data_IF_196358506865
#
_entry.id   IF_196358506865
#
_cell.length_a   1.000
_cell.length_b   1.000
_cell.length_c   1.000
_cell.angle_alpha   90.00
_cell.angle_beta   90.00
_cell.angle_gamma   90.00
#
_symmetry.space_group_name_H-M   'P 1'
#
loop_
_entity.id
_entity.type
_entity.pdbx_description
1 polymer ?
#
# COMPACT_ATOMS: atom_id res chain seq x y z
N UNK A 1 28.07 17.92 -1.77
CA UNK A 1 27.23 18.44 -1.04
C UNK A 1 26.18 17.81 -1.45
N UNK A 2 25.53 16.62 0.30
CA UNK A 2 23.99 16.39 -0.13
C UNK A 2 23.62 16.84 1.25
N UNK A 3 22.39 17.08 1.32
CA UNK A 3 21.57 16.43 2.12
C UNK A 3 20.47 17.02 1.84
N UNK A 4 19.03 16.83 1.09
CA UNK A 4 17.73 16.80 0.67
C UNK A 4 16.96 16.53 2.12
N UNK A 5 15.98 17.25 3.02
CA UNK A 5 15.61 17.05 3.81
C UNK A 5 14.36 17.61 3.74
N UNK A 6 13.29 17.80 3.39
CA UNK A 6 11.91 18.35 3.61
C UNK A 6 11.18 16.97 4.37
N UNK A 7 11.07 17.19 5.17
CA UNK A 7 10.35 16.42 6.65
C UNK A 7 8.88 17.68 6.65
N UNK A 8 7.67 16.77 5.68
CA UNK A 8 6.69 17.70 6.21
C UNK A 8 5.93 16.55 6.77
N UNK A 9 6.00 17.03 8.36
CA UNK A 9 4.79 16.15 9.24
C UNK A 9 3.35 17.05 8.98
N UNK A 10 3.22 16.34 7.99
CA UNK A 10 1.49 16.47 8.25
C UNK A 10 0.29 15.47 9.12
N UNK A 11 0.37 16.65 10.14
CA UNK A 11 -0.68 15.55 11.28
C UNK A 11 -1.47 14.18 10.63
N UNK A 12 -1.38 13.24 10.34
CA UNK A 12 -1.58 12.19 9.44
C UNK A 12 -3.39 12.04 9.52
N UNK A 13 -4.39 13.01 9.15
CA UNK A 13 -5.38 12.23 9.40
C UNK A 13 -5.23 11.26 8.14
N UNK A 14 -5.62 9.72 8.65
CA UNK A 14 -5.34 8.49 8.02
C UNK A 14 -5.75 8.34 6.67
N UNK A 15 -4.42 7.86 6.15
CA UNK A 15 -4.94 8.14 4.62
C UNK A 15 -5.50 6.80 4.06
N UNK A 16 -6.78 7.37 3.38
CA UNK A 16 -7.85 6.31 2.69
C UNK A 16 -6.66 5.28 2.04
N UNK A 17 -5.84 6.05 1.21
CA UNK A 17 -4.87 5.01 0.37
C UNK A 17 -3.79 4.28 1.18
N UNK A 18 -2.88 3.38 0.60
CA UNK A 18 -1.49 2.49 0.74
C UNK A 18 -1.12 2.94 -0.85
N UNK A 19 0.30 3.13 -0.82
CA UNK A 19 0.83 2.65 -1.70
C UNK A 19 1.56 1.05 -1.91
N UNK A 20 2.12 0.66 -3.31
CA UNK A 20 2.44 -0.80 -2.76
C UNK A 20 3.72 -0.81 -2.36
N UNK A 21 4.71 0.10 -2.29
CA UNK A 21 5.94 0.16 -1.11
C UNK A 21 5.43 0.08 0.09
N UNK A 22 4.68 1.31 0.54
CA UNK A 22 4.19 1.09 2.22
C UNK A 22 3.45 -0.41 2.40
N UNK A 23 2.75 -1.16 1.48
CA UNK A 23 2.46 -2.43 1.74
C UNK A 23 3.61 -3.31 1.80
N UNK A 24 4.17 -3.33 1.10
CA UNK A 24 5.22 -4.10 0.71
C UNK A 24 5.84 -4.47 2.52
N UNK A 25 6.07 -2.84 2.77
CA UNK A 25 6.84 -2.24 3.88
C UNK A 25 5.94 -3.00 5.41
N UNK A 26 4.85 -3.08 5.10
CA UNK A 26 3.99 -3.33 6.60
C UNK A 26 3.95 -4.87 6.56
N UNK A 27 3.61 -5.50 5.08
CA UNK A 27 3.36 -7.58 5.21
C UNK A 27 5.04 -7.77 5.46
N UNK A 28 5.82 -6.74 5.34
CA UNK A 28 7.67 -7.54 5.78
C UNK A 28 7.69 -8.39 4.22
N UNK A 29 7.43 -7.72 2.93
CA UNK A 29 7.80 -8.91 1.81
C UNK A 29 7.75 -7.92 0.58
N UNK A 30 8.21 -8.91 -0.63
CA UNK A 30 8.49 -7.62 -1.69
C UNK A 30 6.87 -7.21 -2.14
N UNK A 31 7.54 -6.01 -3.13
CA UNK A 31 6.37 -5.55 -3.83
C UNK A 31 5.74 -6.70 -5.13
N UNK A 32 6.61 -7.25 -5.22
CA UNK A 32 6.07 -8.55 -6.39
C UNK A 32 4.76 -9.46 -5.58
N UNK A 33 4.94 -9.65 -4.21
CA UNK A 33 4.38 -10.71 -3.05
C UNK A 33 3.37 -10.12 -3.21
N UNK A 34 3.09 -8.30 -3.20
CA UNK A 34 2.05 -7.71 -2.92
C UNK A 34 0.63 -8.02 -4.19
N UNK A 35 1.64 -7.28 -4.90
CA UNK A 35 1.00 -7.48 -6.70
C UNK A 35 0.35 -9.18 -6.33
N UNK A 36 1.31 -9.93 -6.61
CA UNK A 36 0.55 -11.18 -6.50
C UNK A 36 -0.64 -11.67 -5.61
N UNK A 37 -0.44 -11.21 -4.24
CA UNK A 37 -1.51 -11.13 -2.90
C UNK A 37 -2.79 -10.56 -3.90
N UNK A 38 -2.43 -9.21 -4.00
CA UNK A 38 -3.96 -8.41 -4.47
C UNK A 38 -4.49 -8.76 -5.83
N UNK A 39 -3.80 -9.22 -6.73
CA UNK A 39 -4.12 -9.93 -8.01
C UNK A 39 -5.23 -11.44 -7.57
N UNK A 40 -4.67 -12.38 -6.39
CA UNK A 40 -5.44 -13.67 -5.80
C UNK A 40 -6.19 -13.02 -5.07
N UNK A 41 -6.78 -11.82 -4.39
CA UNK A 41 -7.57 -11.91 -3.63
C UNK A 41 -8.26 -11.04 -4.30
N UNK A 42 -8.09 -10.24 -5.32
CA UNK A 42 -9.17 -9.24 -6.34
C UNK A 42 -9.18 -7.79 -5.20
N UNK A 43 -8.31 -7.61 -4.61
CA UNK A 43 -8.20 -6.51 -4.04
C UNK A 43 -8.01 -5.08 -5.04
N UNK A 44 -9.27 -4.24 -4.70
CA UNK A 44 -9.38 -3.17 -5.72
C UNK A 44 -7.88 -1.90 -5.87
N UNK A 45 -7.95 -1.89 -6.64
CA UNK A 45 -6.56 -1.37 -7.26
C UNK A 45 -6.91 0.16 -7.80
N UNK A 46 -6.44 1.31 -7.39
CA UNK A 46 -6.71 2.35 -7.69
C UNK A 46 -5.42 2.92 -8.70
N UNK A 47 -6.03 3.01 -10.37
CA UNK A 47 -4.74 3.27 -11.26
C UNK A 47 -4.61 4.80 -11.00
N UNK A 48 -3.98 5.31 -10.97
CA UNK A 48 -3.88 6.66 -11.29
C UNK A 48 -2.73 7.17 -12.18
N UNK A 49 -3.50 7.51 -13.54
CA UNK A 49 -2.66 8.13 -14.62
C UNK A 49 -2.52 7.21 -15.78
N UNK A 50 -1.77 7.31 -16.83
CA UNK A 50 -1.66 5.98 -17.69
C UNK A 50 -0.04 5.82 -18.03
N UNK A 51 0.18 4.61 -18.86
CA UNK A 51 1.37 4.39 -19.01
C UNK A 51 2.38 3.87 -17.39
N UNK A 52 3.64 4.29 -18.00
CA UNK A 52 5.04 4.02 -16.79
C UNK A 52 5.20 4.44 -15.62
N UNK A 53 4.02 5.57 -15.74
CA UNK A 53 4.51 6.51 -14.67
C UNK A 53 3.20 6.46 -13.76
N UNK A 54 1.87 5.63 -14.18
CA UNK A 54 0.98 5.52 -13.67
C UNK A 54 0.79 5.09 -12.28
N UNK A 55 0.64 5.69 -11.45
CA UNK A 55 0.05 5.46 -9.75
C UNK A 55 -0.95 4.67 -9.57
N UNK A 56 -0.06 3.78 -8.89
CA UNK A 56 -0.81 2.58 -8.29
C UNK A 56 -1.12 2.98 -7.06
N UNK A 57 -2.35 2.46 -5.86
CA UNK A 57 -2.78 2.53 -4.88
C UNK A 57 -3.93 1.77 -4.26
N UNK A 58 -3.92 1.58 -3.04
CA UNK A 58 -4.92 0.39 -2.46
C UNK A 58 -5.73 1.37 -1.75
N UNK A 59 -7.09 0.98 -1.38
CA UNK A 59 -7.44 1.43 -0.23
C UNK A 59 -7.14 0.53 0.93
N UNK A 60 -6.96 1.41 1.99
CA UNK A 60 -6.26 0.94 3.27
C UNK A 60 -7.71 0.10 4.16
N UNK A 61 -8.76 0.94 3.82
CA UNK A 61 -9.27 -0.51 4.69
C UNK A 61 -9.97 -1.69 4.11
N UNK A 62 -9.93 -1.66 2.86
CA UNK A 62 -10.16 -3.08 2.35
C UNK A 62 -8.55 -3.97 2.92
N UNK A 63 -7.71 -3.43 2.87
CA UNK A 63 -6.11 -3.91 3.37
C UNK A 63 -6.38 -4.57 4.71
N UNK A 64 -6.74 -3.83 5.73
CA UNK A 64 -7.02 -4.08 7.01
C UNK A 64 -8.03 -5.21 6.80
N UNK A 65 -9.58 -5.55 6.14
CA UNK A 65 -10.21 -6.24 6.23
C UNK A 65 -10.07 -7.52 6.02
N UNK A 66 -9.03 -7.37 4.65
CA UNK A 66 -8.00 -8.36 4.50
C UNK A 66 -6.74 -8.88 5.64
N UNK A 67 -6.55 -8.35 6.13
CA UNK A 67 -5.08 -8.67 7.17
C UNK A 67 -6.11 -9.19 8.28
N UNK A 68 -7.49 -8.58 8.97
CA UNK A 68 -7.93 -9.24 9.98
C UNK A 68 -8.63 -10.71 9.66
N UNK A 69 -8.72 -10.70 8.22
CA UNK A 69 -9.64 -12.29 7.96
C UNK A 69 -9.05 -13.21 7.56
N UNK A 70 -7.72 -12.97 7.73
CA UNK A 70 -6.52 -13.90 7.82
C UNK A 70 -5.78 -14.24 9.16
N UNK A 71 -5.84 -12.71 10.41
CA UNK A 71 -5.65 -13.23 11.20
C UNK A 71 -6.03 -14.28 12.04
N UNK A 72 -5.18 -15.22 12.43
CA UNK A 72 -5.51 -16.47 13.18
C UNK A 72 -5.02 -16.00 14.78
N UNK A 73 -6.33 -16.00 15.82
CA UNK A 73 -6.25 -16.34 17.27
C UNK A 73 -5.59 -17.66 17.52
N UNK A 74 -4.37 -17.71 18.28
CA UNK A 74 -3.51 -18.54 18.93
C UNK A 74 -4.34 -19.19 20.36
#
# INVERSE_FOLDING_TARGET
MKNNTATKETQAKESVFITPEQLALRWHCARTSVDRIVRRENLSRVCLGTGKNGMVRFLLKEILDYEASRTVQA
#
